data_IF_736434611991
#
_entry.id   IF_736434611991
#
_cell.length_a   1.000
_cell.length_b   1.000
_cell.length_c   1.000
_cell.angle_alpha   90.00
_cell.angle_beta   90.00
_cell.angle_gamma   90.00
#
_symmetry.space_group_name_H-M   'P 1'
#
loop_
_entity.id
_entity.type
_entity.pdbx_description
1 polymer ?
#
# COMPACT_ATOMS: atom_id res chain seq x y z
N UNK A 1 0.58 13.12 11.41
CA UNK A 1 0.87 12.44 9.96
C UNK A 1 -0.21 11.32 9.96
N UNK A 2 -0.20 10.65 9.08
CA UNK A 2 -1.02 9.70 8.12
C UNK A 2 -1.07 8.30 8.71
N UNK A 3 0.29 7.99 8.42
CA UNK A 3 0.43 6.18 8.31
C UNK A 3 -0.40 5.51 7.54
N UNK A 4 -1.08 6.29 6.85
CA UNK A 4 -2.23 5.46 6.01
C UNK A 4 -1.66 4.03 5.21
N UNK A 5 -2.56 3.02 4.55
CA UNK A 5 -2.03 1.83 4.22
C UNK A 5 -2.96 1.55 3.19
N UNK A 6 -2.75 0.35 2.48
CA UNK A 6 -3.86 -0.39 1.99
C UNK A 6 -3.66 -1.59 2.46
N UNK A 7 -4.73 -2.63 2.25
CA UNK A 7 -4.69 -4.15 2.40
C UNK A 7 -5.10 -4.59 1.45
N UNK A 8 -4.52 -5.24 0.55
CA UNK A 8 -5.10 -6.56 -0.21
C UNK A 8 -4.94 -7.62 0.16
N UNK A 9 -6.58 -8.38 -0.02
CA UNK A 9 -6.81 -9.97 0.49
C UNK A 9 -6.85 -10.14 -1.09
N UNK A 10 -6.22 -11.20 -0.76
CA UNK A 10 -6.17 -11.99 -2.16
C UNK A 10 -7.07 -13.08 -2.25
N UNK A 11 -7.99 -12.96 -3.38
CA UNK A 11 -9.17 -14.24 -3.57
C UNK A 11 -8.97 -15.48 -4.16
N UNK A 12 -10.23 -16.13 -4.29
CA UNK A 12 -9.52 -18.11 -4.84
C UNK A 12 -9.36 -17.66 -6.25
N UNK A 13 -9.67 -16.40 -7.18
CA UNK A 13 -9.31 -16.49 -8.64
C UNK A 13 -8.56 -15.41 -8.85
N UNK A 14 -7.52 -15.22 -7.75
CA UNK A 14 -6.39 -14.44 -7.66
C UNK A 14 -6.46 -12.96 -7.57
N UNK A 15 -8.17 -12.43 -7.40
CA UNK A 15 -8.29 -10.60 -7.70
C UNK A 15 -7.93 -10.37 -6.04
N UNK A 16 -8.39 -9.04 -5.55
CA UNK A 16 -8.23 -8.86 -4.62
C UNK A 16 -9.21 -7.76 -4.04
N UNK A 17 -9.75 -8.27 -2.61
CA UNK A 17 -10.45 -6.97 -1.87
C UNK A 17 -9.52 -5.99 -1.21
N UNK A 18 -10.19 -4.72 -1.66
CA UNK A 18 -9.47 -3.49 -0.87
C UNK A 18 -9.67 -2.78 0.11
N UNK A 19 -8.65 -2.97 1.16
CA UNK A 19 -9.24 -2.31 2.71
C UNK A 19 -8.53 -1.32 2.55
N UNK A 20 -8.78 -0.23 3.93
CA UNK A 20 -8.29 0.60 4.31
C UNK A 20 -7.89 0.73 5.87
N UNK A 21 -6.46 0.96 6.09
CA UNK A 21 -6.09 1.26 7.51
C UNK A 21 -5.56 2.67 7.49
N UNK A 22 -6.04 3.48 8.30
CA UNK A 22 -5.56 4.47 8.83
C UNK A 22 -4.15 4.57 9.50
N UNK A 23 -3.95 3.60 10.24
CA UNK A 23 -2.61 3.46 11.37
C UNK A 23 -1.31 2.57 10.72
N UNK A 24 -2.05 2.12 9.82
CA UNK A 24 -1.31 0.44 9.01
C UNK A 24 0.35 1.03 8.57
N UNK A 25 0.87 1.57 8.01
CA UNK A 25 1.61 2.46 7.32
C UNK A 25 3.05 2.90 8.33
N UNK A 26 2.99 2.65 10.08
CA UNK A 26 3.35 2.82 10.94
C UNK A 26 4.59 1.41 11.12
N UNK A 27 5.81 1.69 11.04
CA UNK A 27 6.68 0.77 11.04
C UNK A 27 6.31 -0.56 10.42
N UNK A 28 5.86 -0.70 9.57
CA UNK A 28 5.11 -2.24 8.36
C UNK A 28 4.20 -2.45 9.82
N UNK A 29 3.88 -2.32 10.69
CA UNK A 29 3.32 -3.65 12.04
C UNK A 29 2.01 -4.25 12.08
N UNK A 30 1.38 -4.25 10.37
CA UNK A 30 0.84 -4.86 10.07
C UNK A 30 0.68 -6.73 9.91
N UNK A 31 1.71 -6.70 9.35
CA UNK A 31 2.51 -7.23 9.43
C UNK A 31 2.22 -8.70 10.10
N UNK A 32 2.10 -8.57 11.13
CA UNK A 32 2.08 -9.19 12.66
C UNK A 32 0.85 -9.74 12.94
N UNK A 33 -0.01 -8.82 12.89
CA UNK A 33 -1.53 -8.68 13.61
C UNK A 33 -2.47 -8.97 12.64
N UNK A 34 -2.19 -8.81 11.21
CA UNK A 34 -3.20 -9.55 10.22
C UNK A 34 -2.78 -11.26 10.31
N UNK A 35 -3.80 -11.73 10.70
CA UNK A 35 -3.68 -13.49 11.20
C UNK A 35 -4.92 -13.88 10.48
N UNK A 36 -5.07 -15.46 10.42
CA UNK A 36 -6.30 -16.07 10.52
C UNK A 36 -7.77 -15.41 11.03
N UNK A 37 -7.42 -15.63 12.37
CA UNK A 37 -8.42 -15.30 13.77
C UNK A 37 -8.77 -13.42 13.79
N UNK A 38 -7.84 -13.28 13.21
CA UNK A 38 -8.12 -11.53 12.98
C UNK A 38 -7.38 -10.98 11.40
N UNK A 39 -8.63 -11.52 11.03
CA UNK A 39 -8.29 -10.66 9.36
C UNK A 39 -7.98 -9.09 9.19
N UNK A 40 -8.70 -8.45 9.85
CA UNK A 40 -8.53 -6.97 10.27
C UNK A 40 -8.17 -6.60 11.45
N UNK A 41 -7.12 -7.14 11.90
CA UNK A 41 -6.33 -7.02 12.63
C UNK A 41 -7.10 -6.70 14.32
N UNK A 42 -6.41 -6.06 15.11
CA UNK A 42 -7.19 -5.63 16.55
C UNK A 42 -6.30 -6.59 17.87
N UNK A 43 -6.34 -6.59 18.74
CA UNK A 43 -5.90 -6.99 20.25
C UNK A 43 -6.60 -8.46 20.40
N UNK A 44 -7.42 -9.32 19.95
CA UNK A 44 -8.41 -10.38 20.30
C UNK A 44 -8.77 -10.85 18.90
N UNK A 45 -9.07 -11.99 18.92
CA UNK A 45 -9.83 -13.36 18.01
C UNK A 45 -11.44 -12.57 18.22
N UNK A 46 -11.91 -12.28 16.86
CA UNK A 46 -12.87 -11.97 16.68
C UNK A 46 -13.84 -13.04 15.80
N UNK A 47 -14.97 -13.31 16.52
CA UNK A 47 -15.32 -14.42 15.30
C UNK A 47 -16.93 -13.39 14.49
N UNK A 48 -17.43 -12.59 14.54
CA UNK A 48 -18.36 -11.61 13.44
C UNK A 48 -17.14 -11.57 12.46
N UNK A 49 -15.79 -10.93 12.94
CA UNK A 49 -14.72 -10.52 11.85
C UNK A 49 -14.48 -11.46 10.95
N UNK A 50 -14.17 -12.56 11.71
CA UNK A 50 -13.88 -13.55 10.74
C UNK A 50 -14.90 -14.24 9.28
N UNK A 51 -16.13 -14.28 10.22
CA UNK A 51 -17.48 -14.52 9.64
C UNK A 51 -17.37 -13.28 8.30
N UNK A 52 -17.75 -12.42 8.93
CA UNK A 52 -17.61 -11.12 7.72
C UNK A 52 -15.90 -11.12 6.45
N UNK A 53 -15.27 -11.60 6.98
CA UNK A 53 -14.25 -11.44 5.92
C UNK A 53 -14.85 -12.94 4.95
N UNK A 54 -14.93 -13.84 5.22
CA UNK A 54 -15.01 -15.22 5.05
C UNK A 54 -16.48 -14.63 3.90
N UNK A 55 -17.21 -14.48 4.45
CA UNK A 55 -18.27 -13.75 3.08
C UNK A 55 -17.62 -12.83 1.58
N UNK A 56 -16.53 -12.30 2.55
CA UNK A 56 -15.89 -10.94 1.41
C UNK A 56 -15.25 -11.73 0.50
N UNK A 57 -14.71 -12.42 0.87
CA UNK A 57 -13.98 -13.56 -0.23
C UNK A 57 -14.97 -14.07 -1.69
N UNK A 58 -16.16 -14.05 -1.21
CA UNK A 58 -16.91 -14.82 -2.26
C UNK A 58 -18.21 -13.51 -3.15
N UNK A 59 -18.15 -12.41 -2.30
CA UNK A 59 -19.36 -11.66 -2.42
C UNK A 59 -18.73 -11.02 -3.54
N UNK A 60 -19.89 -10.51 -4.55
CA UNK A 60 -19.81 -9.97 -5.75
C UNK A 60 -20.40 -8.08 -5.94
N UNK A 61 -20.79 -7.73 -4.83
CA UNK A 61 -21.13 -6.55 -4.82
C UNK A 61 -21.11 -6.19 -3.09
N UNK A 62 -20.49 -5.28 -2.56
CA UNK A 62 -20.53 -4.51 -1.24
C UNK A 62 -21.91 -4.78 -0.52
N UNK A 63 -22.70 -4.33 -0.76
CA UNK A 63 -24.10 -4.19 -0.60
C UNK A 63 -24.68 -5.73 -0.53
N UNK A 64 -24.27 -6.89 -1.09
CA UNK A 64 -24.65 -8.24 -0.94
C UNK A 64 -24.64 -8.72 0.32
N UNK A 65 -23.25 -7.72 1.51
CA UNK A 65 -22.56 -7.95 2.45
C UNK A 65 -23.50 -7.57 3.88
N UNK A 66 -23.97 -7.77 4.96
CA UNK A 66 -24.74 -7.25 5.82
C UNK A 66 -24.14 -5.83 5.90
N UNK A 67 -24.55 -4.85 6.00
CA UNK A 67 -23.96 -3.40 6.08
C UNK A 67 -23.78 -3.46 7.46
N UNK A 68 -24.44 -3.87 8.17
CA UNK A 68 -24.65 -3.62 9.99
C UNK A 68 -23.40 -4.52 10.38
N UNK A 69 -22.85 -5.60 9.42
CA UNK A 69 -21.91 -6.30 10.05
C UNK A 69 -20.70 -5.07 9.98
N UNK A 70 -20.13 -4.29 9.21
CA UNK A 70 -19.48 -3.16 9.62
C UNK A 70 -19.48 -1.94 10.30
N UNK A 71 -20.93 -1.75 10.75
CA UNK A 71 -21.35 -0.34 11.87
C UNK A 71 -21.67 -1.16 13.21
N UNK A 72 -21.17 -2.49 13.44
CA UNK A 72 -21.99 -3.14 14.67
C UNK A 72 -20.32 -2.64 15.53
N UNK A 73 -20.41 -1.93 16.94
CA UNK A 73 -19.30 -1.75 17.53
C UNK A 73 -18.94 -2.78 18.25
N UNK A 74 -17.63 -3.12 17.06
CA UNK A 74 -16.35 -4.14 17.28
C UNK A 74 -15.58 -4.23 18.69
N UNK A 75 -15.63 -4.61 20.01
CA UNK A 75 -14.85 -4.67 21.08
C UNK A 75 -13.18 -4.55 20.88
N UNK A 76 -13.24 -5.22 19.60
CA UNK A 76 -11.54 -5.17 19.35
C UNK A 76 -11.03 -3.79 18.14
N UNK A 77 -11.79 -2.78 17.88
CA UNK A 77 -11.47 -1.83 16.99
C UNK A 77 -10.28 -2.00 15.87
N UNK A 78 -10.61 -2.47 14.88
CA UNK A 78 -9.93 -3.50 13.82
C UNK A 78 -8.98 -2.67 13.26
N UNK A 79 -7.97 -2.20 13.39
CA UNK A 79 -6.56 -1.44 12.99
C UNK A 79 -7.09 -1.32 11.18
N UNK A 80 -7.76 -2.62 10.43
CA UNK A 80 -8.06 -2.18 9.33
C UNK A 80 -9.61 -2.53 9.11
N UNK A 81 -10.45 -1.64 7.86
CA UNK A 81 -11.69 -1.32 8.33
C UNK A 81 -12.07 -2.66 7.48
N UNK A 82 -13.57 -3.09 8.00
CA UNK A 82 -13.66 -4.54 7.79
C UNK A 82 -14.58 -3.83 6.30
N UNK A 83 -15.00 -2.68 6.09
CA UNK A 83 -15.87 -2.63 4.59
C UNK A 83 -14.79 -2.18 3.58
N UNK A 84 -15.02 -3.38 2.63
CA UNK A 84 -13.62 -3.03 1.99
C UNK A 84 -14.39 -1.42 0.78
N UNK A 85 -12.56 -0.94 0.32
CA UNK A 85 -13.09 0.05 -0.46
C UNK A 85 -13.33 -0.37 -1.97
N UNK A 86 -12.95 -1.46 -2.52
CA UNK A 86 -12.80 -2.03 -3.77
C UNK A 86 -13.02 -4.52 -3.94
N UNK A 87 -13.95 -4.43 -4.32
CA UNK A 87 -13.77 -6.24 -4.69
C UNK A 87 -13.27 -6.46 -5.85
N UNK A 88 -12.53 -7.88 -5.70
CA UNK A 88 -12.06 -8.73 -6.80
C UNK A 88 -11.61 -7.43 -8.20
N UNK A 89 -10.71 -7.02 -7.66
CA UNK A 89 -9.56 -6.40 -8.43
C UNK A 89 -8.72 -6.83 -8.98
N UNK A 90 -8.13 -6.61 -10.20
CA UNK A 90 -6.91 -7.37 -10.50
C UNK A 90 -5.78 -6.28 -9.72
N UNK A 91 -4.45 -6.60 -9.57
CA UNK A 91 -3.20 -6.40 -8.89
C UNK A 91 -2.82 -5.26 -9.58
N UNK A 92 -2.78 -5.45 -11.13
CA UNK A 92 -2.32 -4.12 -11.95
C UNK A 92 -3.24 -2.66 -11.23
N UNK A 93 -4.96 -2.88 -11.61
CA UNK A 93 -5.80 -2.01 -11.32
C UNK A 93 -5.59 -1.30 -9.79
N UNK A 94 -5.23 -2.43 -8.87
CA UNK A 94 -4.73 -2.19 -7.31
C UNK A 94 -3.59 -0.97 -7.79
N UNK A 95 -2.87 -1.21 -8.48
CA UNK A 95 -1.47 -0.44 -8.34
C UNK A 95 -1.54 1.12 -9.23
N UNK A 96 -2.68 0.58 -9.95
CA UNK A 96 -2.83 2.20 -11.04
C UNK A 96 -4.21 2.75 -10.62
N UNK A 97 -4.98 2.07 -9.70
CA UNK A 97 -6.67 2.97 -9.42
C UNK A 97 -6.29 3.47 -8.18
N UNK A 98 -6.06 2.58 -7.30
CA UNK A 98 -6.54 2.14 -5.86
C UNK A 98 -5.30 3.11 -5.22
N UNK A 99 -4.22 2.31 -5.63
CA UNK A 99 -3.03 2.68 -4.05
C UNK A 99 -2.30 4.73 -4.81
N UNK A 100 -3.30 5.24 -4.04
CA UNK A 100 -2.85 6.46 -3.47
C UNK A 100 -1.33 6.51 -3.14
N UNK A 101 -0.48 6.81 -4.09
CA UNK A 101 1.24 6.62 -3.67
C UNK A 101 1.60 7.68 -3.17
N UNK A 102 1.04 9.28 -2.58
CA UNK A 102 1.17 10.05 -2.37
C UNK A 102 0.68 9.95 -0.79
N UNK A 103 -0.44 9.23 -0.70
CA UNK A 103 -1.07 9.55 1.04
C UNK A 103 -1.09 7.68 1.73
N UNK A 104 -0.60 6.76 0.74
CA UNK A 104 -0.73 4.96 1.54
C UNK A 104 0.86 5.11 1.07
N UNK A 105 1.52 5.33 2.85
CA UNK A 105 2.79 4.55 3.62
C UNK A 105 3.00 3.43 2.98
N UNK A 106 2.35 2.31 2.50
CA UNK A 106 2.60 1.45 2.84
C UNK A 106 1.39 0.53 1.67
N UNK A 107 1.86 -0.97 1.50
CA UNK A 107 0.67 -2.15 1.04
C UNK A 107 1.05 -3.09 1.27
N UNK A 108 -0.02 -3.78 2.15
CA UNK A 108 0.12 -5.30 2.47
C UNK A 108 -0.60 -5.85 1.31
N UNK A 109 -0.19 -7.13 1.14
CA UNK A 109 -0.66 -8.06 0.36
C UNK A 109 -0.67 -9.40 1.04
N UNK A 110 -2.22 -9.66 1.23
CA UNK A 110 -2.27 -10.56 2.25
C UNK A 110 -2.82 -11.75 1.14
N UNK A 111 -2.08 -13.17 0.84
CA UNK A 111 -2.62 -14.50 0.37
C UNK A 111 -3.21 -15.19 0.59
N UNK A 112 -4.08 -15.91 -0.18
CA UNK A 112 -4.92 -16.91 0.63
C UNK A 112 -4.48 -18.02 2.04
N UNK A 113 -2.75 -18.15 1.70
CA UNK A 113 -2.84 -18.91 3.08
C UNK A 113 -2.06 -17.65 4.35
N UNK A 114 -2.76 -16.69 4.41
CA UNK A 114 -2.48 -15.43 5.07
C UNK A 114 -0.97 -14.84 5.50
N UNK A 115 -0.10 -15.45 4.25
CA UNK A 115 1.05 -14.49 4.46
C UNK A 115 1.23 -13.38 3.80
N UNK A 116 1.57 -12.36 4.76
CA UNK A 116 1.56 -11.09 4.52
C UNK A 116 3.01 -10.20 3.80
N UNK A 117 2.49 -9.94 2.48
CA UNK A 117 3.88 -9.39 1.80
C UNK A 117 3.72 -8.01 1.86
N UNK A 118 4.46 -7.10 3.02
CA UNK A 118 4.49 -5.58 2.80
C UNK A 118 5.23 -5.35 1.88
N UNK A 119 4.53 -4.25 1.00
CA UNK A 119 5.40 -3.11 0.41
C UNK A 119 5.50 -1.58 1.04
N UNK A 120 6.87 -0.98 0.79
CA UNK A 120 6.94 0.57 0.53
C UNK A 120 6.39 1.05 -0.70
N UNK A 121 5.70 2.35 -0.45
CA UNK A 121 5.32 2.78 -1.31
C UNK A 121 6.34 4.72 -1.36
N UNK A 122 6.37 4.57 -2.90
CA UNK A 122 7.52 5.43 -3.46
C UNK A 122 6.58 6.25 -4.51
N UNK A 123 6.00 7.74 -4.21
CA UNK A 123 5.21 8.58 -5.14
C UNK A 123 6.75 9.24 -5.70
N UNK A 124 6.07 9.55 -7.21
CA UNK A 124 7.30 9.47 -8.25
C UNK A 124 6.69 11.31 -8.02
N UNK A 125 5.66 12.10 -7.76
CA UNK A 125 4.81 13.37 -8.04
C UNK A 125 6.21 14.50 -6.98
N UNK A 126 6.60 15.22 -8.02
CA UNK A 126 7.67 16.47 -7.19
C UNK A 126 6.66 17.42 -6.92
N UNK A 127 5.54 18.31 -6.68
CA UNK A 127 4.71 18.66 -6.54
C UNK A 127 5.13 19.78 -4.94
N UNK A 128 5.95 18.67 -3.82
CA UNK A 128 6.40 19.34 -2.82
C UNK A 128 8.61 19.56 -2.76
N UNK A 129 8.65 19.14 -3.57
CA UNK A 129 10.00 18.72 -3.93
C UNK A 129 10.75 19.61 -5.55
N UNK A 130 9.47 20.29 -6.31
CA UNK A 130 10.22 21.25 -7.30
C UNK A 130 9.02 22.55 -7.59
N UNK A 131 9.30 23.61 -7.38
CA UNK A 131 7.98 25.02 -7.03
C UNK A 131 8.08 25.18 -8.76
N UNK A 132 8.22 24.61 -9.67
CA UNK A 132 7.52 24.85 -11.10
C UNK A 132 6.36 23.57 -11.63
N UNK A 133 6.26 22.33 -10.22
CA UNK A 133 5.20 21.62 -10.30
C UNK A 133 4.11 21.75 -9.36
N UNK A 134 3.06 22.04 -9.54
CA UNK A 134 1.81 22.14 -9.23
C UNK A 134 0.93 21.42 -8.82
N UNK A 135 1.23 20.52 -9.31
CA UNK A 135 0.24 19.04 -9.40
C UNK A 135 0.38 17.97 -10.53
N UNK A 136 0.30 16.75 -9.83
CA UNK A 136 0.66 15.17 -10.37
C UNK A 136 0.04 13.99 -9.69
N UNK A 137 -0.48 13.31 -10.89
CA UNK A 137 -1.32 11.62 -10.18
C UNK A 137 -0.84 11.38 -9.32
N UNK A 138 -2.01 11.01 -7.98
CA UNK A 138 -1.64 10.43 -6.93
C UNK A 138 -2.03 8.63 -6.97
N UNK A 139 -2.86 8.12 -8.19
CA UNK A 139 -2.68 6.97 -8.53
C UNK A 139 -1.77 6.94 -9.95
N UNK A 140 -1.05 5.64 -10.02
CA UNK A 140 -0.99 5.24 -11.23
C UNK A 140 0.76 5.98 -11.54
N UNK A 141 1.29 6.29 -10.53
CA UNK A 141 2.76 7.73 -10.67
C UNK A 141 3.31 7.07 -9.48
N UNK A 142 4.33 5.65 -9.12
CA UNK A 142 4.91 5.32 -8.26
C UNK A 142 5.33 3.53 -8.66
N UNK A 143 6.09 3.63 -7.24
CA UNK A 143 6.32 1.80 -6.92
C UNK A 143 6.17 1.65 -5.49
N UNK A 144 5.85 0.73 -5.88
CA UNK A 144 5.68 -0.33 -4.40
C UNK A 144 6.80 -1.42 -4.26
N UNK A 145 7.46 -1.43 -3.29
CA UNK A 145 8.86 -2.52 -3.24
C UNK A 145 8.99 -2.97 -1.69
N UNK A 146 9.21 -3.98 -1.88
CA UNK A 146 9.42 -4.97 -0.61
C UNK A 146 10.44 -4.64 0.02
N UNK A 147 10.65 -4.82 1.95
CA UNK A 147 11.45 -4.54 2.67
C UNK A 147 12.05 -5.86 3.23
N UNK A 148 13.26 -5.74 3.81
CA UNK A 148 14.01 -7.50 4.09
C UNK A 148 13.61 -7.16 5.38
N UNK A 149 13.51 -8.82 5.94
CA UNK A 149 12.52 -8.79 7.13
C UNK A 149 14.27 -9.58 7.90
N UNK A 150 14.30 -9.39 9.26
CA UNK A 150 15.40 -9.88 9.93
C UNK A 150 14.22 -10.18 11.46
N UNK A 151 14.29 -11.83 12.09
CA UNK A 151 13.53 -11.67 13.15
C UNK A 151 12.16 -10.88 13.41
N UNK A 152 11.15 -10.90 12.38
CA UNK A 152 10.18 -10.11 12.50
C UNK A 152 10.36 -8.48 12.49
N UNK A 153 11.16 -7.99 12.27
CA UNK A 153 11.30 -6.67 12.01
C UNK A 153 11.82 -6.18 10.86
N UNK A 154 11.45 -5.07 10.57
CA UNK A 154 12.01 -4.39 9.27
C UNK A 154 12.90 -4.02 9.61
N UNK A 155 14.34 -4.30 8.15
CA UNK A 155 15.56 -4.01 8.71
C UNK A 155 15.82 -2.77 7.17
N UNK A 156 16.12 -1.62 7.69
CA UNK A 156 16.66 -0.61 6.73
C UNK A 156 15.58 0.27 5.71
N UNK A 157 14.36 -0.09 6.80
CA UNK A 157 13.06 0.42 6.16
C UNK A 157 13.18 2.01 6.50
N UNK A 158 13.40 2.62 7.30
CA UNK A 158 14.28 4.06 7.44
C UNK A 158 15.09 4.91 6.32
N UNK A 159 15.78 3.70 5.92
CA UNK A 159 17.18 3.95 4.94
C UNK A 159 15.92 4.07 3.77
N UNK A 160 15.78 3.02 2.98
CA UNK A 160 14.70 3.20 2.26
C UNK A 160 13.44 4.29 1.91
N UNK A 161 13.10 4.71 2.76
CA UNK A 161 12.08 6.16 2.89
C UNK A 161 13.92 7.17 2.62
N UNK A 162 14.14 7.61 3.21
CA UNK A 162 15.02 8.52 3.59
C UNK A 162 15.75 8.52 1.94
N UNK A 163 16.02 7.73 1.37
CA UNK A 163 17.12 7.32 0.26
C UNK A 163 16.46 7.75 -1.16
N UNK A 164 14.83 7.45 -0.92
CA UNK A 164 13.91 7.83 -2.06
C UNK A 164 13.57 9.38 -2.04
N UNK A 165 13.39 9.75 -0.65
CA UNK A 165 13.13 10.99 -0.22
C UNK A 165 14.44 12.30 -1.32
N UNK A 166 15.84 11.73 -0.79
CA UNK A 166 16.65 12.68 -0.72
C UNK A 166 17.18 12.25 -2.25
N UNK A 167 16.59 11.40 -3.26
CA UNK A 167 16.49 11.20 -5.01
C UNK A 167 15.53 12.18 -4.80
N UNK A 168 14.06 12.44 -4.82
CA UNK A 168 13.21 13.40 -5.22
C UNK A 168 13.64 14.38 -4.86
N UNK A 169 14.21 15.08 -3.66
CA UNK A 169 15.00 16.22 -3.37
C UNK A 169 15.87 16.86 -4.29
N UNK A 170 16.28 15.98 -5.01
CA UNK A 170 17.56 16.80 -5.84
C UNK A 170 17.35 16.24 -7.25
N UNK A 171 15.94 15.41 -7.74
CA UNK A 171 15.67 15.55 -8.60
C UNK A 171 14.71 16.77 -9.54
N UNK A 172 13.58 17.26 -7.91
CA UNK A 172 13.08 18.72 -8.18
C UNK A 172 13.95 19.44 -8.42
N UNK A 173 14.76 20.04 -7.99
CA UNK A 173 16.01 20.93 -8.37
C UNK A 173 16.37 21.13 -9.31
N UNK A 174 16.65 19.77 -9.83
CA UNK A 174 17.11 19.86 -11.45
C UNK A 174 15.94 19.65 -12.49
N UNK A 175 14.87 19.75 -11.95
CA UNK A 175 13.38 19.93 -12.81
C UNK A 175 13.44 21.60 -13.05
N UNK A 176 13.45 22.36 -11.86
CA UNK A 176 13.52 23.41 -11.21
C UNK A 176 14.87 24.39 -12.26
N UNK A 177 15.54 23.90 -12.73
CA UNK A 177 16.85 24.23 -13.34
C UNK A 177 16.71 23.63 -14.47
N UNK A 178 15.57 23.15 -15.36
CA UNK A 178 15.54 22.74 -16.39
C UNK A 178 16.15 21.84 -17.36
N UNK A 179 16.70 21.23 -16.06
CA UNK A 179 17.75 19.76 -16.47
C UNK A 179 16.57 18.60 -16.88
N UNK A 180 16.01 18.57 -16.44
CA UNK A 180 14.89 17.80 -16.67
C UNK A 180 13.44 18.26 -16.84
N UNK A 181 12.91 17.28 -17.65
CA UNK A 181 11.62 16.98 -17.54
C UNK A 181 10.29 16.61 -16.71
N UNK A 182 9.19 16.94 -16.74
CA UNK A 182 8.35 16.13 -15.57
C UNK A 182 8.69 14.61 -15.98
N UNK A 183 8.69 14.10 -17.53
CA UNK A 183 8.81 12.81 -17.99
C UNK A 183 10.12 12.33 -17.66
N UNK A 184 11.43 12.90 -17.62
CA UNK A 184 12.66 12.12 -17.79
C UNK A 184 12.72 12.26 -16.04
N UNK A 185 12.44 12.91 -15.30
CA UNK A 185 12.38 12.60 -13.73
C UNK A 185 11.68 11.93 -13.21
N UNK A 186 10.57 11.30 -14.17
CA UNK A 186 9.88 9.85 -13.52
C UNK A 186 10.88 8.90 -14.04
N UNK A 187 11.17 9.13 -15.25
CA UNK A 187 11.95 7.86 -15.77
C UNK A 187 13.36 7.58 -14.64
N UNK A 188 14.36 8.63 -14.51
CA UNK A 188 14.91 8.72 -13.99
C UNK A 188 15.05 8.03 -12.67
N UNK A 189 14.10 8.56 -11.82
CA UNK A 189 13.33 7.92 -10.51
C UNK A 189 12.78 6.46 -10.10
N UNK A 190 12.26 6.21 -11.66
CA UNK A 190 12.06 4.62 -11.60
C UNK A 190 13.35 3.60 -11.81
N UNK A 191 14.34 4.43 -13.09
CA UNK A 191 15.25 3.70 -12.98
C UNK A 191 16.39 3.82 -11.88
N UNK A 192 16.33 4.62 -10.78
CA UNK A 192 17.14 4.34 -9.10
C UNK A 192 16.60 3.38 -8.51
N UNK A 193 15.67 3.48 -8.57
CA UNK A 193 14.74 2.48 -8.10
C UNK A 193 14.88 1.52 -8.33
N UNK A 194 15.06 1.01 -9.28
CA UNK A 194 15.40 -0.27 -9.80
C UNK A 194 17.05 -0.48 -9.99
N UNK A 195 17.82 -0.01 -9.37
CA UNK A 195 18.85 0.11 -9.58
C UNK A 195 19.74 -0.30 -7.96
N UNK A 196 18.50 0.33 -7.25
CA UNK A 196 18.81 0.29 -5.87
C UNK A 196 18.24 -1.44 -5.04
N UNK A 197 16.87 -1.53 -5.80
CA UNK A 197 16.52 -2.55 -5.34
C UNK A 197 16.85 -4.12 -6.00
N UNK A 198 17.18 -4.73 -4.79
CA UNK A 198 17.85 -6.22 -4.33
C UNK A 198 17.18 -6.71 -5.08
N UNK A 199 17.57 -8.04 -6.38
CA UNK A 199 17.00 -9.26 -6.85
C UNK A 199 16.11 -10.19 -6.07
N UNK A 200 16.39 -9.66 -4.70
CA UNK A 200 15.53 -10.71 -3.68
C UNK A 200 14.32 -9.79 -3.09
N UNK A 201 14.28 -8.67 -3.73
CA UNK A 201 12.72 -8.05 -3.32
C UNK A 201 12.18 -7.59 -4.67
N UNK A 202 10.67 -7.80 -4.34
CA UNK A 202 9.66 -7.62 -5.40
C UNK A 202 9.71 -5.53 -5.91
N UNK A 203 9.75 -4.99 -6.49
CA UNK A 203 9.62 -4.09 -7.63
C UNK A 203 8.25 -4.20 -8.37
N UNK A 204 7.86 -3.23 -7.92
CA UNK A 204 6.72 -2.85 -9.10
C UNK A 204 6.70 -1.26 -9.19
N UNK A 205 6.73 -0.98 -10.44
CA UNK A 205 6.95 0.60 -10.71
C UNK A 205 5.58 0.53 -12.21
N UNK A 206 4.60 1.65 -11.43
CA UNK A 206 3.88 1.95 -12.55
C UNK A 206 3.61 4.11 -12.92
N UNK A 207 3.96 4.25 -14.02
CA UNK A 207 3.88 5.45 -14.19
C UNK A 207 2.91 5.90 -15.66
N UNK A 208 2.63 7.04 -15.46
CA UNK A 208 0.92 7.44 -16.52
C UNK A 208 1.91 7.61 -18.02
#
# INVERSE_FOLDING_TARGET
MGHRALVAYERPNSSYNIHYTHWGGLNLRLTHELTPQRPFGGERPDDQQQVTFEQLLDATTIDAIDTDAFDRESTNDPSVRPQPMALGVSFDELLEEHLNYLSHEALYVVNEDFQVTAYRTHWFGLQYDAESVTDEPKCGNGAVRTVRWYNGEPVGDGYVQGEFQALKSVVGELVDRGVFTRSSAVTYMAQKLSEWTSPTQDLHIWTP
#
